data_IF_171387439624
#
_entry.id   IF_171387439624
#
_cell.length_a   1.000
_cell.length_b   1.000
_cell.length_c   1.000
_cell.angle_alpha   90.00
_cell.angle_beta   90.00
_cell.angle_gamma   90.00
#
_symmetry.space_group_name_H-M   'P 1'
#
loop_
_entity.id
_entity.type
_entity.pdbx_description
1 polymer ?
#
# COMPACT_ATOMS: atom_id res chain seq x y z
N UNK A 1 -5.86 -32.47 -12.89
CA UNK A 1 -4.03 -32.65 -12.69
C UNK A 1 -3.56 -31.52 -12.12
N UNK A 2 -3.22 -31.49 -11.15
CA UNK A 2 -3.17 -29.89 -10.40
C UNK A 2 -2.16 -28.99 -10.99
N UNK A 3 -1.93 -27.94 -11.64
CA UNK A 3 -1.14 -26.81 -12.08
C UNK A 3 -0.46 -26.26 -10.84
N UNK A 4 0.28 -26.96 -9.41
CA UNK A 4 0.85 -25.85 -8.82
C UNK A 4 1.83 -25.25 -9.21
N UNK A 5 2.36 -24.65 -9.67
CA UNK A 5 3.42 -23.91 -9.43
C UNK A 5 4.68 -23.86 -8.15
N UNK A 6 5.43 -24.54 -8.42
CA UNK A 6 6.33 -24.76 -7.08
C UNK A 6 6.96 -23.12 -6.84
N UNK A 7 7.07 -22.67 -5.77
CA UNK A 7 7.81 -21.19 -5.69
C UNK A 7 9.45 -21.26 -5.96
N UNK A 8 10.21 -21.53 -7.03
CA UNK A 8 11.24 -21.72 -7.41
C UNK A 8 11.13 -22.17 -8.55
N UNK A 9 10.64 -21.83 -9.55
CA UNK A 9 10.73 -21.71 -10.88
C UNK A 9 10.41 -20.17 -11.38
N UNK A 10 11.55 -19.74 -11.79
CA UNK A 10 11.58 -18.26 -12.06
C UNK A 10 11.70 -18.72 -13.49
N UNK A 11 11.19 -18.12 -14.78
CA UNK A 11 11.28 -18.26 -16.53
C UNK A 11 12.95 -17.77 -17.03
N UNK A 12 13.96 -17.47 -15.58
CA UNK A 12 14.88 -16.70 -16.50
C UNK A 12 15.98 -17.60 -15.95
N UNK A 13 16.25 -18.32 -17.19
CA UNK A 13 17.90 -18.91 -17.54
C UNK A 13 18.29 -18.01 -18.09
N UNK A 14 19.40 -17.60 -16.84
CA UNK A 14 20.69 -17.09 -16.88
C UNK A 14 21.63 -18.47 -17.77
N UNK A 15 21.67 -18.04 -18.71
CA UNK A 15 22.72 -18.85 -19.47
C UNK A 15 24.25 -18.55 -18.56
N UNK A 16 25.21 -19.36 -17.90
CA UNK A 16 26.01 -19.43 -17.58
C UNK A 16 27.21 -19.08 -18.60
N UNK A 17 27.68 -17.65 -19.06
CA UNK A 17 28.21 -17.58 -19.81
C UNK A 17 30.35 -17.43 -18.83
N UNK A 18 31.14 -18.07 -19.57
CA UNK A 18 31.88 -18.08 -18.85
C UNK A 18 33.01 -16.67 -19.15
N UNK A 19 33.70 -16.35 -18.15
CA UNK A 19 34.12 -15.06 -17.83
C UNK A 19 35.76 -14.72 -18.61
N UNK A 20 34.96 -14.24 -19.75
CA UNK A 20 35.88 -13.30 -20.38
C UNK A 20 35.36 -11.62 -19.92
N UNK A 21 37.10 -11.40 -19.95
CA UNK A 21 37.44 -9.65 -19.03
C UNK A 21 36.63 -8.63 -19.99
N UNK A 22 35.56 -8.15 -18.98
CA UNK A 22 35.00 -7.39 -19.29
C UNK A 22 36.01 -5.85 -19.29
N UNK A 23 35.78 -5.53 -20.58
CA UNK A 23 36.58 -4.22 -20.79
C UNK A 23 36.18 -2.89 -20.83
N UNK A 24 34.53 -2.76 -19.66
CA UNK A 24 34.35 -1.82 -19.13
C UNK A 24 34.58 -1.45 -18.02
N UNK A 25 35.48 -2.10 -16.97
CA UNK A 25 36.09 -1.70 -16.10
C UNK A 25 37.10 -0.82 -16.09
N UNK A 26 38.02 -0.99 -17.26
CA UNK A 26 39.12 -0.11 -17.53
C UNK A 26 38.74 1.60 -17.82
N UNK A 27 37.81 1.34 -18.55
CA UNK A 27 37.35 3.09 -18.88
C UNK A 27 36.63 3.82 -17.58
N UNK A 28 36.19 3.11 -16.73
CA UNK A 28 35.67 3.58 -15.53
C UNK A 28 36.94 4.07 -14.19
N UNK A 29 38.13 3.24 -14.57
CA UNK A 29 38.95 3.40 -13.57
C UNK A 29 39.56 4.80 -13.33
N UNK A 30 39.89 6.08 -14.66
CA UNK A 30 40.44 6.56 -14.92
C UNK A 30 39.85 8.02 -14.83
N UNK A 31 38.64 8.04 -14.05
CA UNK A 31 38.18 9.07 -13.93
C UNK A 31 37.52 9.59 -12.41
N UNK A 32 38.30 8.87 -11.33
CA UNK A 32 37.81 8.46 -10.03
C UNK A 32 39.15 9.55 -9.19
N UNK A 33 38.85 10.93 -9.33
CA UNK A 33 39.14 11.73 -8.30
C UNK A 33 38.73 11.26 -7.05
N UNK A 34 39.77 11.63 -6.71
CA UNK A 34 39.72 11.21 -4.61
C UNK A 34 38.45 11.89 -4.16
N UNK A 35 37.39 11.68 -4.68
CA UNK A 35 36.11 12.44 -3.67
C UNK A 35 35.41 11.15 -2.88
N UNK A 36 35.93 11.17 -1.76
CA UNK A 36 35.08 10.55 -0.18
C UNK A 36 34.65 9.20 -1.02
N UNK A 37 35.26 8.20 -1.03
CA UNK A 37 35.22 6.91 -0.76
C UNK A 37 34.46 7.00 0.65
N UNK A 38 32.95 6.81 0.96
CA UNK A 38 32.61 6.53 1.97
C UNK A 38 32.57 5.42 2.01
N UNK A 39 33.05 4.44 3.27
CA UNK A 39 33.68 3.11 3.66
C UNK A 39 31.82 2.03 3.36
N UNK A 40 31.86 1.08 3.08
CA UNK A 40 30.67 0.32 2.83
C UNK A 40 29.82 0.44 4.08
N UNK A 41 30.03 0.31 5.38
CA UNK A 41 29.44 0.33 6.19
C UNK A 41 28.54 2.01 6.59
N UNK A 42 29.73 2.86 6.30
CA UNK A 42 29.01 4.19 5.66
C UNK A 42 28.01 4.31 5.35
N UNK A 43 28.08 3.76 4.06
CA UNK A 43 27.17 3.78 2.73
C UNK A 43 26.29 2.92 3.23
N UNK A 44 26.23 1.69 4.00
CA UNK A 44 25.19 1.26 4.61
C UNK A 44 24.23 1.81 5.52
N UNK A 45 24.70 2.62 6.30
CA UNK A 45 24.01 3.33 7.51
C UNK A 45 23.10 4.62 6.76
N UNK A 46 23.66 4.81 5.89
CA UNK A 46 23.22 6.22 5.29
C UNK A 46 21.45 5.59 4.48
N UNK A 47 21.79 4.47 4.28
CA UNK A 47 20.77 3.86 3.84
C UNK A 47 19.80 3.35 4.30
N UNK A 48 20.15 2.77 5.89
CA UNK A 48 19.31 2.83 6.73
C UNK A 48 18.27 3.64 7.30
N UNK A 49 18.81 4.86 7.44
CA UNK A 49 18.45 5.97 8.27
C UNK A 49 17.80 6.71 7.20
N UNK A 50 17.87 6.92 5.71
CA UNK A 50 17.30 7.37 4.91
C UNK A 50 15.83 6.43 4.62
N UNK A 51 16.42 5.37 4.71
CA UNK A 51 15.46 4.35 3.88
C UNK A 51 14.21 3.86 4.71
N UNK A 52 14.75 3.67 6.26
CA UNK A 52 14.02 3.81 7.48
C UNK A 52 12.94 5.16 7.37
N UNK A 53 13.75 6.07 7.53
CA UNK A 53 12.55 7.37 6.99
C UNK A 53 11.56 7.50 6.09
N UNK A 54 12.16 6.85 5.10
CA UNK A 54 11.40 7.02 3.60
C UNK A 54 10.25 5.91 3.84
N UNK A 55 10.58 4.78 4.15
CA UNK A 55 9.52 4.24 4.82
C UNK A 55 8.30 3.89 5.25
N UNK A 56 8.78 4.64 6.56
CA UNK A 56 8.01 5.19 7.61
C UNK A 56 6.56 5.96 7.12
N UNK A 57 7.71 7.45 6.22
CA UNK A 57 6.73 8.41 5.63
C UNK A 57 5.57 7.90 4.79
N UNK A 58 6.48 6.46 3.91
CA UNK A 58 5.12 6.08 3.12
C UNK A 58 3.97 5.29 3.51
N UNK A 59 4.88 4.05 4.74
CA UNK A 59 3.48 3.70 5.28
C UNK A 59 2.56 4.56 6.03
N UNK A 60 3.18 5.69 6.70
CA UNK A 60 2.27 6.92 7.43
C UNK A 60 1.27 7.55 6.51
N UNK A 61 1.49 7.57 5.39
CA UNK A 61 0.72 7.98 3.85
C UNK A 61 -0.23 6.82 3.78
N UNK A 62 0.07 6.23 3.60
CA UNK A 62 -1.13 4.61 3.44
C UNK A 62 -1.76 4.95 3.96
N UNK A 63 -1.42 4.20 5.49
CA UNK A 63 -2.35 4.42 6.70
C UNK A 63 -2.79 4.98 6.57
N UNK A 64 -2.67 7.04 6.51
CA UNK A 64 -3.70 8.09 6.58
C UNK A 64 -4.27 7.85 5.54
N UNK A 65 -4.01 7.93 4.16
CA UNK A 65 -4.95 7.70 3.11
C UNK A 65 -6.08 6.40 3.33
N UNK A 66 -6.09 5.10 3.88
CA UNK A 66 -7.01 4.26 3.85
C UNK A 66 -7.84 4.41 4.95
N UNK A 67 -7.40 5.42 6.11
CA UNK A 67 -7.91 5.53 7.21
C UNK A 67 -9.34 6.28 6.05
N UNK A 68 -8.81 7.17 5.52
CA UNK A 68 -9.44 8.80 4.74
C UNK A 68 -10.42 7.97 4.50
N UNK A 69 -10.14 6.68 3.34
CA UNK A 69 -10.87 5.96 2.07
C UNK A 69 -12.37 5.44 3.10
N UNK A 70 -11.62 4.60 4.03
CA UNK A 70 -12.63 3.88 5.10
C UNK A 70 -13.57 4.71 5.62
N UNK A 71 -13.49 6.13 6.01
CA UNK A 71 -13.65 6.95 6.74
C UNK A 71 -14.97 7.44 5.55
N UNK A 72 -14.63 7.59 4.31
CA UNK A 72 -15.79 8.22 3.15
C UNK A 72 -16.55 7.01 3.09
N UNK A 73 -16.01 5.93 2.68
CA UNK A 73 -16.86 4.50 1.62
C UNK A 73 -17.19 3.88 2.86
N UNK A 74 -17.14 3.84 3.98
CA UNK A 74 -17.95 2.88 4.85
C UNK A 74 -18.48 3.83 5.99
N UNK A 75 -19.58 4.43 5.40
CA UNK A 75 -20.34 5.36 6.03
C UNK A 75 -21.20 4.59 6.77
N UNK A 76 -21.60 3.17 6.12
CA UNK A 76 -22.62 2.87 7.03
C UNK A 76 -22.09 2.05 8.68
N UNK A 77 -20.90 1.73 8.41
CA UNK A 77 -20.49 1.05 9.40
C UNK A 77 -20.09 2.27 10.72
N UNK A 78 -19.81 3.18 10.06
CA UNK A 78 -19.52 4.39 11.23
C UNK A 78 -21.19 4.65 11.54
N UNK A 79 -22.34 5.07 10.70
CA UNK A 79 -23.61 5.08 11.01
C UNK A 79 -24.34 4.63 12.80
N UNK A 80 -23.89 3.05 12.14
CA UNK A 80 -24.36 1.37 12.95
C UNK A 80 -23.29 1.64 14.54
N UNK A 81 -22.07 2.02 14.12
CA UNK A 81 -21.08 2.29 15.64
C UNK A 81 -21.67 3.58 16.26
N UNK A 82 -21.81 4.79 15.44
CA UNK A 82 -22.24 5.35 16.44
C UNK A 82 -23.90 5.73 17.12
N UNK A 83 -24.78 4.72 16.50
CA UNK A 83 -26.27 5.04 16.82
C UNK A 83 -25.69 3.46 18.22
N UNK A 84 -24.57 2.33 18.23
CA UNK A 84 -24.28 2.72 19.72
C UNK A 84 -23.84 2.99 20.91
N UNK A 85 -23.48 4.36 20.57
CA UNK A 85 -22.65 5.17 21.39
C UNK A 85 -24.02 5.57 22.31
N UNK A 86 -23.62 5.61 23.91
CA UNK A 86 -24.54 6.38 24.45
C UNK A 86 -24.32 8.05 24.75
N UNK A 87 -25.65 8.18 24.29
CA UNK A 87 -25.77 10.10 23.91
C UNK A 87 -25.60 11.01 25.23
N UNK A 88 -24.60 11.73 24.94
CA UNK A 88 -23.67 12.11 26.10
C UNK A 88 -23.28 13.41 25.20
N UNK A 89 -23.06 14.76 26.54
CA UNK A 89 -22.58 15.48 25.56
C UNK A 89 -21.28 16.08 24.91
N UNK A 90 -20.60 14.83 25.34
CA UNK A 90 -19.68 14.46 24.74
C UNK A 90 -19.34 13.82 23.23
N UNK A 91 -20.70 12.63 23.04
CA UNK A 91 -20.53 12.00 21.99
C UNK A 91 -21.60 12.23 21.24
N UNK A 92 -22.71 13.44 21.97
CA UNK A 92 -23.70 13.97 20.85
C UNK A 92 -23.34 14.92 19.55
N UNK A 93 -21.90 15.80 19.56
CA UNK A 93 -21.24 16.32 18.21
C UNK A 93 -20.87 15.33 17.60
N UNK A 94 -20.08 13.67 17.95
CA UNK A 94 -20.09 13.12 17.00
C UNK A 94 -20.66 12.25 16.42
N UNK A 95 -21.91 12.24 16.84
CA UNK A 95 -22.89 11.01 16.70
C UNK A 95 -23.52 11.90 15.32
N UNK A 96 -23.60 13.27 15.41
CA UNK A 96 -24.23 14.05 14.56
C UNK A 96 -23.28 14.62 13.36
N UNK A 97 -21.99 14.56 13.68
CA UNK A 97 -21.44 14.41 12.63
C UNK A 97 -21.42 13.70 11.64
N UNK A 98 -21.20 12.30 12.44
CA UNK A 98 -21.53 10.97 11.85
C UNK A 98 -22.27 10.90 10.93
N UNK A 99 -23.77 11.13 11.50
CA UNK A 99 -25.66 11.18 10.96
C UNK A 99 -25.21 11.80 9.56
N UNK A 100 -24.48 12.99 9.91
CA UNK A 100 -24.88 14.44 9.14
C UNK A 100 -23.88 13.47 7.27
N UNK A 101 -22.97 13.00 7.73
CA UNK A 101 -21.90 12.73 7.24
C UNK A 101 -22.40 11.85 6.19
N UNK A 102 -23.32 10.68 6.67
CA UNK A 102 -23.62 9.67 6.22
C UNK A 102 -24.86 9.96 4.87
N UNK A 103 -25.60 11.01 5.82
CA UNK A 103 -27.08 11.48 4.75
C UNK A 103 -25.77 12.21 3.43
N UNK A 104 -25.19 12.58 4.00
CA UNK A 104 -24.87 13.49 2.81
C UNK A 104 -23.77 12.60 1.69
N UNK A 105 -23.26 11.60 2.25
CA UNK A 105 -22.74 10.19 1.52
C UNK A 105 -23.65 9.69 0.96
N UNK A 106 -25.03 9.67 0.91
CA UNK A 106 -25.97 8.98 0.40
C UNK A 106 -26.67 10.75 -0.19
N UNK A 107 -26.15 11.33 -0.16
CA UNK A 107 -26.78 12.86 -1.34
C UNK A 107 -25.99 13.03 -2.55
N UNK A 108 -24.86 12.21 -2.09
CA UNK A 108 -23.98 12.49 -2.91
C UNK A 108 -23.57 11.51 -4.21
N UNK A 109 -24.33 10.28 -3.67
CA UNK A 109 -24.31 9.11 -4.70
C UNK A 109 -23.04 8.25 -4.14
N UNK A 110 -22.31 8.44 -3.01
CA UNK A 110 -21.40 8.02 -2.55
C UNK A 110 -21.33 6.37 -2.24
N UNK A 111 -22.54 5.88 -1.89
CA UNK A 111 -23.13 4.76 -1.50
C UNK A 111 -23.47 3.92 -2.82
N UNK A 112 -23.55 4.54 -4.02
CA UNK A 112 -23.36 3.63 -5.09
C UNK A 112 -22.13 3.18 -5.76
N UNK A 113 -21.10 3.66 -5.07
CA UNK A 113 -19.39 3.38 -5.23
C UNK A 113 -19.51 2.20 -4.39
N UNK A 114 -20.07 2.07 -3.01
CA UNK A 114 -19.76 0.96 -2.19
C UNK A 114 -20.64 -0.23 -2.76
N UNK A 115 -22.15 -0.13 -3.15
CA UNK A 115 -23.18 -1.07 -3.64
C UNK A 115 -22.04 -1.99 -4.73
N UNK A 116 -21.59 -0.73 -5.78
CA UNK A 116 -21.37 -2.08 -7.16
C UNK A 116 -19.85 -2.52 -6.58
N UNK A 117 -19.04 -2.20 -5.66
CA UNK A 117 -18.31 -2.78 -5.05
C UNK A 117 -18.85 -4.27 -4.32
N UNK A 118 -19.72 -3.69 -3.74
CA UNK A 118 -20.58 -4.98 -3.41
C UNK A 118 -21.33 -5.79 -4.05
N UNK A 119 -21.74 -5.61 -4.87
CA UNK A 119 -22.09 -6.53 -6.34
C UNK A 119 -21.04 -7.28 -6.78
N UNK A 120 -19.71 -6.52 -7.29
CA UNK A 120 -18.89 -7.25 -7.77
C UNK A 120 -18.00 -8.32 -7.03
N UNK A 121 -18.27 -8.20 -5.88
CA UNK A 121 -17.96 -9.21 -4.91
C UNK A 121 -18.68 -10.06 -4.61
N UNK A 122 -19.89 -10.17 -4.79
CA UNK A 122 -20.59 -11.04 -4.23
C UNK A 122 -21.11 -11.70 -5.94
N UNK A 123 -20.62 -11.27 -7.15
CA UNK A 123 -20.60 -11.51 -8.68
C UNK A 123 -19.58 -12.68 -8.65
N UNK A 124 -18.12 -12.05 -7.92
CA UNK A 124 -17.23 -13.19 -7.93
C UNK A 124 -17.16 -14.03 -6.61
N UNK A 125 -17.75 -14.02 -5.73
CA UNK A 125 -18.08 -15.19 -5.01
C UNK A 125 -19.00 -16.71 -5.05
N UNK A 126 -19.74 -16.16 -6.28
CA UNK A 126 -20.41 -16.84 -7.04
C UNK A 126 -20.11 -17.41 -8.44
N UNK A 127 -19.36 -16.70 -8.80
CA UNK A 127 -18.33 -17.24 -10.08
C UNK A 127 -17.86 -19.07 -9.52
N UNK A 128 -17.58 -19.36 -10.73
CA UNK A 128 -17.17 -21.38 -10.63
C UNK A 128 -15.60 -20.60 -10.71
N UNK A 129 -14.93 -20.86 -9.71
CA UNK A 129 -13.38 -21.01 -9.99
C UNK A 129 -13.15 -21.99 -10.66
N UNK A 130 -12.34 -21.63 -11.81
CA UNK A 130 -11.84 -23.05 -13.05
C UNK A 130 -10.95 -24.15 -11.99
#
# INVERSE_FOLDING_TARGET
MDHSLYWGQSPIDLAEEAPGEVKFLAALAEDARPDRDMGALERMAAWEDSGIHAGLGWAAKALVTSSLALLLLNTHALYNWAEQLPVTPLTEPVVNAISTWHQTAEDIGLNAVVDRVEQAAKAMRKAPWP
#
